data_IF_757801803934
#
_entry.id   IF_757801803934
#
_cell.length_a   1.000
_cell.length_b   1.000
_cell.length_c   1.000
_cell.angle_alpha   90.00
_cell.angle_beta   90.00
_cell.angle_gamma   90.00
#
_symmetry.space_group_name_H-M   'P 1'
#
loop_
_entity.id
_entity.type
_entity.pdbx_description
1 polymer ?
#
# COMPACT_ATOMS: atom_id res chain seq x y z
N UNK A 1 -25.00 33.16 42.91
CA UNK A 1 -25.19 31.79 42.27
C UNK A 1 -24.60 31.78 40.99
N UNK A 2 -23.43 31.71 40.48
CA UNK A 2 -23.29 31.55 38.84
C UNK A 2 -22.94 30.10 38.17
N UNK A 3 -23.21 30.27 36.53
CA UNK A 3 -23.40 28.74 36.13
C UNK A 3 -21.97 28.34 35.74
N UNK A 4 -21.65 26.80 36.13
CA UNK A 4 -20.22 26.67 35.63
C UNK A 4 -20.37 26.56 34.04
N UNK A 5 -20.08 27.18 32.99
CA UNK A 5 -20.08 26.61 31.89
C UNK A 5 -18.66 25.11 31.87
N UNK A 6 -19.47 24.14 31.56
CA UNK A 6 -18.78 23.10 30.86
C UNK A 6 -17.89 23.43 29.83
N UNK A 7 -17.11 23.26 29.83
CA UNK A 7 -15.79 23.37 29.09
C UNK A 7 -15.72 22.07 28.25
N UNK A 8 -16.50 21.95 26.80
CA UNK A 8 -16.35 21.23 26.10
C UNK A 8 -14.93 21.28 25.71
N UNK A 9 -14.06 20.38 25.85
CA UNK A 9 -12.38 20.16 25.41
C UNK A 9 -13.21 19.42 23.43
N UNK A 10 -12.72 20.18 23.10
CA UNK A 10 -12.74 19.52 20.86
C UNK A 10 -11.86 18.66 21.22
N UNK A 11 -12.00 17.66 20.76
CA UNK A 11 -11.36 16.52 20.94
C UNK A 11 -10.57 16.56 19.34
N UNK A 12 -8.94 16.98 19.66
CA UNK A 12 -7.82 17.42 18.86
C UNK A 12 -7.41 15.53 18.73
N UNK A 13 -7.48 15.50 17.01
CA UNK A 13 -7.43 14.59 16.45
C UNK A 13 -6.28 14.65 15.77
N UNK A 14 -5.46 13.89 16.53
CA UNK A 14 -4.02 13.58 16.09
C UNK A 14 -3.20 12.36 15.66
N UNK A 15 -2.83 12.53 14.89
CA UNK A 15 -2.14 10.90 13.88
C UNK A 15 -0.98 11.63 13.30
N UNK A 16 0.10 10.78 13.74
CA UNK A 16 1.76 11.07 12.62
C UNK A 16 2.68 9.75 12.58
N UNK A 17 2.76 9.72 11.17
CA UNK A 17 3.87 8.76 10.97
C UNK A 17 4.92 8.53 9.71
N UNK A 18 5.24 10.06 8.88
CA UNK A 18 4.94 11.60 9.49
C UNK A 18 5.08 12.22 8.40
N UNK A 19 4.18 13.46 7.79
CA UNK A 19 4.40 14.61 6.91
C UNK A 19 5.13 15.33 7.00
N UNK A 20 6.58 14.66 7.73
CA UNK A 20 7.67 15.88 8.45
C UNK A 20 9.01 14.95 8.83
N UNK A 21 9.86 16.11 8.35
CA UNK A 21 11.47 14.77 8.48
C UNK A 21 11.48 14.53 9.93
N UNK A 22 10.80 13.56 10.29
CA UNK A 22 11.27 12.28 11.26
C UNK A 22 12.32 11.40 11.26
N UNK A 23 12.95 11.37 10.02
CA UNK A 23 14.00 10.65 9.57
C UNK A 23 13.83 9.35 9.49
N UNK A 24 13.03 8.64 9.76
CA UNK A 24 12.26 7.06 9.94
C UNK A 24 11.54 6.77 8.76
N UNK A 25 12.05 6.00 7.91
CA UNK A 25 11.11 4.96 6.41
C UNK A 25 11.82 4.07 6.48
N UNK A 26 11.39 3.20 6.05
CA UNK A 26 11.55 1.75 5.48
C UNK A 26 10.28 1.37 4.13
N UNK A 27 10.75 0.48 3.22
CA UNK A 27 9.51 0.46 2.15
C UNK A 27 8.50 -1.25 2.51
N UNK A 28 9.01 -1.43 4.42
CA UNK A 28 8.33 -2.47 4.69
C UNK A 28 7.14 -1.94 4.47
N UNK A 29 6.55 -0.84 5.20
CA UNK A 29 5.23 -0.43 5.13
C UNK A 29 4.22 -0.46 3.96
N UNK A 30 4.93 -0.29 2.72
CA UNK A 30 4.69 -0.77 1.09
C UNK A 30 4.63 -2.13 0.77
N UNK A 31 5.21 -2.81 1.38
CA UNK A 31 5.04 -4.48 1.48
C UNK A 31 4.55 -4.87 1.71
N UNK A 32 3.76 -4.78 3.19
CA UNK A 32 2.80 -5.33 3.71
C UNK A 32 1.23 -4.97 3.08
N UNK A 33 1.42 -3.44 2.99
CA UNK A 33 -0.15 -3.17 2.27
C UNK A 33 0.13 -3.73 0.80
N UNK A 34 0.90 -4.46 0.43
CA UNK A 34 1.35 -4.92 -1.50
C UNK A 34 0.89 -6.33 -1.44
N UNK A 35 1.78 -6.85 -0.22
CA UNK A 35 1.01 -8.09 0.00
C UNK A 35 -0.46 -8.67 0.71
N UNK A 36 -0.71 -7.92 1.27
CA UNK A 36 -2.60 -7.87 1.52
C UNK A 36 -3.47 -7.51 0.15
N UNK A 37 -3.09 -6.56 -1.01
CA UNK A 37 -3.64 -6.59 -2.21
C UNK A 37 -3.91 -7.79 -2.81
N UNK A 38 -2.46 -8.51 -3.16
CA UNK A 38 -2.02 -9.89 -3.63
C UNK A 38 -2.67 -10.59 -2.94
N UNK A 39 -3.38 -10.97 -1.11
CA UNK A 39 -3.88 -11.87 -0.69
C UNK A 39 -5.28 -11.57 -0.61
N UNK A 40 -5.62 -10.32 -0.88
CA UNK A 40 -7.12 -10.09 -1.46
C UNK A 40 -7.68 -10.58 -2.44
N UNK A 41 -6.80 -9.92 -3.56
CA UNK A 41 -6.69 -10.44 -5.05
C UNK A 41 -6.67 -12.44 -5.13
N UNK A 42 -5.87 -12.81 -4.92
CA UNK A 42 -5.84 -14.30 -4.64
C UNK A 42 -7.15 -14.93 -4.06
N UNK A 43 -7.53 -14.35 -2.61
CA UNK A 43 -8.72 -14.58 -2.32
C UNK A 43 -10.18 -14.58 -3.00
N UNK A 44 -10.19 -13.34 -3.89
CA UNK A 44 -11.01 -12.94 -5.21
C UNK A 44 -11.29 -13.98 -5.43
N UNK A 45 -10.04 -14.33 -6.52
CA UNK A 45 -9.73 -15.51 -7.75
C UNK A 45 -10.46 -17.23 -7.32
N UNK A 46 -10.01 -17.30 -5.79
CA UNK A 46 -10.30 -18.28 -5.62
C UNK A 46 -11.64 -18.93 -5.03
N UNK A 47 -12.36 -17.31 -4.61
CA UNK A 47 -13.69 -17.68 -4.24
C UNK A 47 -14.78 -17.45 -5.48
N UNK A 48 -14.12 -16.86 -6.53
CA UNK A 48 -15.36 -16.71 -7.89
C UNK A 48 -14.98 -18.35 -8.65
N UNK A 49 -14.03 -19.18 -8.33
CA UNK A 49 -13.75 -20.70 -8.82
C UNK A 49 -14.69 -21.52 -8.37
N UNK A 50 -14.54 -21.75 -6.87
CA UNK A 50 -15.27 -22.38 -6.20
C UNK A 50 -16.75 -22.01 -6.14
N UNK A 51 -17.08 -20.83 -6.53
CA UNK A 51 -18.30 -20.42 -6.89
C UNK A 51 -18.75 -20.15 -8.02
N UNK A 52 -18.25 -21.12 -9.47
CA UNK A 52 -18.65 -20.85 -10.34
C UNK A 52 -20.02 -20.64 -10.99
N UNK A 53 -20.90 -21.72 -10.20
CA UNK A 53 -22.24 -21.63 -10.78
C UNK A 53 -23.11 -21.09 -9.68
N UNK A 54 -22.79 -20.46 -7.99
CA UNK A 54 -23.42 -19.34 -7.76
C UNK A 54 -22.80 -17.85 -7.18
N UNK A 55 -21.93 -17.69 -8.11
CA UNK A 55 -21.71 -15.89 -7.73
C UNK A 55 -22.50 -14.77 -7.67
N UNK A 56 -23.94 -15.26 -7.76
CA UNK A 56 -25.11 -14.19 -7.13
C UNK A 56 -25.72 -14.73 -6.07
N UNK A 57 -25.42 -15.60 -5.47
CA UNK A 57 -26.23 -15.91 -3.82
C UNK A 57 -25.61 -14.52 -3.01
N UNK A 58 -26.54 -14.32 -2.03
CA UNK A 58 -26.01 -13.16 -1.14
C UNK A 58 -24.89 -14.13 -0.42
N UNK A 59 -24.10 -15.14 0.02
CA UNK A 59 -23.29 -15.31 0.75
C UNK A 59 -21.99 -14.83 0.16
N UNK A 60 -22.01 -14.88 -1.57
CA UNK A 60 -20.77 -14.72 -2.44
C UNK A 60 -20.73 -13.39 -2.35
N UNK A 61 -21.56 -12.83 -2.69
CA UNK A 61 -21.60 -11.04 -3.04
C UNK A 61 -21.11 -10.51 -1.79
N UNK A 62 -22.05 -11.00 -0.33
CA UNK A 62 -21.14 -10.86 1.00
C UNK A 62 -19.33 -10.78 0.87
N UNK A 63 -18.85 -12.11 0.76
CA UNK A 63 -17.56 -12.14 0.76
C UNK A 63 -16.65 -11.20 0.07
N UNK A 64 -17.35 -11.29 -1.01
CA UNK A 64 -16.57 -10.63 -2.42
C UNK A 64 -17.04 -9.63 -1.97
N UNK A 65 -17.11 -8.40 -2.18
CA UNK A 65 -17.99 -7.32 -1.40
C UNK A 65 -16.67 -6.56 -0.60
N UNK A 66 -16.45 -7.62 0.86
CA UNK A 66 -15.62 -7.39 2.04
C UNK A 66 -14.06 -7.61 0.92
N UNK A 67 -13.56 -8.18 0.26
CA UNK A 67 -12.55 -8.45 -0.16
C UNK A 67 -11.71 -7.24 -1.06
N UNK A 68 -13.20 -6.85 -1.83
CA UNK A 68 -13.22 -5.76 -2.54
C UNK A 68 -12.87 -4.65 -1.65
N UNK A 69 -13.65 -4.41 -0.44
CA UNK A 69 -13.23 -3.10 0.50
C UNK A 69 -12.27 -3.05 0.79
N UNK A 70 -11.19 -4.19 1.24
CA UNK A 70 -9.94 -4.18 2.07
C UNK A 70 -8.83 -4.14 0.84
N UNK A 71 -9.21 -4.95 -0.51
CA UNK A 71 -7.88 -4.41 -1.78
C UNK A 71 -7.85 -2.59 -1.41
N UNK A 72 -9.06 -2.52 -1.84
CA UNK A 72 -8.84 -1.49 -1.81
C UNK A 72 -8.10 0.17 -1.18
N UNK A 73 -8.67 -0.23 0.20
CA UNK A 73 -7.89 0.19 1.67
C UNK A 73 -6.21 -0.31 1.14
N UNK A 74 -6.17 -0.87 0.96
CA UNK A 74 -4.70 -1.61 1.32
C UNK A 74 -3.71 -1.54 -0.14
N UNK A 75 -4.35 -1.02 -1.39
CA UNK A 75 -3.94 -0.58 -2.39
C UNK A 75 -3.60 0.50 -2.08
N UNK A 76 -4.72 1.26 -1.34
CA UNK A 76 -4.66 2.98 -1.21
C UNK A 76 -3.21 3.50 -0.52
N UNK A 77 -3.11 2.54 0.72
CA UNK A 77 -2.02 3.14 1.62
C UNK A 77 -1.09 2.41 1.25
N UNK A 78 -0.77 1.26 -0.05
CA UNK A 78 0.90 0.89 -0.42
C UNK A 78 1.13 2.02 -1.29
N UNK A 79 0.23 2.42 -1.97
CA UNK A 79 0.14 3.74 -2.85
C UNK A 79 0.98 5.14 -2.15
N UNK A 80 0.39 5.51 -1.47
CA UNK A 80 0.33 6.53 0.22
C UNK A 80 1.74 6.50 0.31
N UNK A 81 2.51 5.20 1.03
CA UNK A 81 3.62 4.99 1.48
C UNK A 81 4.59 4.87 0.41
N UNK A 82 4.45 4.11 -0.82
CA UNK A 82 5.27 5.05 -1.94
C UNK A 82 5.44 5.91 -2.67
N UNK A 83 4.36 6.70 -2.14
CA UNK A 83 4.75 8.64 -2.29
C UNK A 83 5.39 9.07 -1.43
N UNK A 84 5.53 8.86 -0.29
CA UNK A 84 5.95 9.14 0.91
C UNK A 84 7.71 9.02 0.76
N UNK A 85 7.73 7.97 0.33
CA UNK A 85 9.24 7.42 -0.06
C UNK A 85 10.00 8.53 -1.41
N UNK A 86 9.18 8.24 -2.39
CA UNK A 86 9.19 8.90 -3.27
C UNK A 86 9.78 10.53 -3.08
N UNK A 87 8.73 11.08 -2.55
CA UNK A 87 8.80 12.68 -2.81
C UNK A 87 9.57 13.29 -1.13
N UNK A 88 9.71 12.10 0.11
CA UNK A 88 10.08 12.89 1.48
C UNK A 88 11.48 11.82 1.69
N UNK A 89 11.74 10.73 1.15
CA UNK A 89 12.52 10.07 1.64
C UNK A 89 13.90 10.17 0.25
N UNK A 90 13.88 10.10 -0.92
CA UNK A 90 14.67 10.47 -2.18
C UNK A 90 14.80 11.97 -2.51
N UNK A 91 15.87 11.83 -2.72
CA UNK A 91 16.79 13.61 -2.66
C UNK A 91 17.26 13.52 -4.13
N UNK A 92 17.43 14.78 -5.14
CA UNK A 92 18.22 14.71 -6.20
C UNK A 92 19.48 13.95 -6.50
N UNK A 93 20.05 14.34 -5.80
CA UNK A 93 21.55 13.33 -5.91
C UNK A 93 21.24 11.41 -6.03
N UNK A 94 19.88 11.31 -5.70
CA UNK A 94 19.67 9.88 -5.67
C UNK A 94 18.80 9.66 -6.65
N UNK A 95 18.36 10.73 -7.70
CA UNK A 95 17.76 10.83 -9.04
C UNK A 95 18.52 10.59 -10.08
N UNK A 96 19.65 11.68 -9.61
CA UNK A 96 20.56 11.83 -10.66
C UNK A 96 21.57 10.02 -10.74
N UNK A 97 21.42 9.28 -9.45
CA UNK A 97 22.23 8.35 -9.20
C UNK A 97 21.37 6.81 -9.66
N UNK A 98 20.24 7.07 -9.84
CA UNK A 98 18.63 5.99 -10.16
C UNK A 98 18.12 6.12 -11.31
N UNK A 99 18.78 6.31 -12.53
CA UNK A 99 17.67 7.35 -13.60
C UNK A 99 16.38 6.26 -14.12
N UNK A 100 15.56 5.12 -13.32
CA UNK A 100 14.68 4.27 -13.60
C UNK A 100 13.77 4.65 -12.13
N UNK A 101 14.17 5.48 -11.46
CA UNK A 101 13.78 5.56 -9.65
C UNK A 101 12.19 6.33 -10.44
N UNK A 102 11.81 7.05 -11.24
CA UNK A 102 10.91 7.93 -11.20
C UNK A 102 9.97 7.26 -12.08
N UNK A 103 10.33 6.36 -12.86
CA UNK A 103 9.63 5.68 -13.69
C UNK A 103 9.41 4.36 -13.12
N UNK A 104 9.54 3.72 -11.88
CA UNK A 104 9.55 2.56 -11.28
C UNK A 104 8.43 3.05 -9.92
N UNK A 105 8.08 4.27 -9.05
CA UNK A 105 7.86 4.66 -8.61
C UNK A 105 6.31 4.65 -9.54
N UNK A 106 6.39 5.37 -10.59
CA UNK A 106 5.29 5.92 -11.31
C UNK A 106 4.25 4.63 -11.34
N UNK A 107 5.28 3.40 -11.64
CA UNK A 107 4.52 2.35 -12.15
C UNK A 107 3.92 1.70 -11.18
N UNK A 108 4.81 1.58 -10.33
CA UNK A 108 4.54 0.85 -8.80
C UNK A 108 2.63 1.92 -8.78
N UNK A 109 2.66 3.16 -8.42
CA UNK A 109 1.51 3.84 -8.27
C UNK A 109 0.28 3.68 -9.11
N UNK A 110 0.78 3.34 -10.40
CA UNK A 110 -0.30 3.19 -11.51
C UNK A 110 -0.87 1.58 -11.23
N UNK A 111 0.36 0.74 -10.79
CA UNK A 111 -0.15 -0.56 -10.22
C UNK A 111 -1.19 -0.49 -8.77
N UNK A 112 -1.10 0.18 -8.42
CA UNK A 112 -2.05 0.33 -6.92
C UNK A 112 -3.22 0.46 -7.46
N UNK A 113 -3.15 1.68 -8.60
CA UNK A 113 -4.91 1.82 -9.11
C UNK A 113 -5.39 0.98 -9.91
N UNK A 114 -4.37 -0.02 -10.37
CA UNK A 114 -5.00 -1.19 -11.66
C UNK A 114 -5.27 -2.14 -10.19
N UNK A 115 -4.72 -2.36 -8.98
CA UNK A 115 -4.97 -3.19 -8.08
C UNK A 115 -6.37 -3.05 -7.48
N UNK A 116 -6.53 -1.87 -7.65
CA UNK A 116 -8.18 -1.28 -6.94
C UNK A 116 -8.71 -1.61 -7.74
N UNK A 117 -9.09 -1.34 -9.00
CA UNK A 117 -10.21 -1.52 -9.96
C UNK A 117 -10.38 -3.04 -10.27
N UNK A 118 -9.41 -3.64 -10.57
CA UNK A 118 -9.41 -5.23 -10.87
C UNK A 118 -9.05 -6.35 -10.42
N UNK A 119 -9.32 -7.83 -10.63
CA UNK A 119 -9.03 -8.91 -9.81
C UNK A 119 -7.94 -9.56 -10.58
N UNK A 120 -7.07 -8.87 -11.15
CA UNK A 120 -5.85 -9.34 -11.68
C UNK A 120 -4.13 -9.93 -10.92
N UNK A 121 -4.11 -11.60 -11.19
CA UNK A 121 -2.93 -12.03 -10.56
C UNK A 121 -1.54 -11.52 -10.99
N UNK A 122 -1.74 -10.80 -11.85
CA UNK A 122 -0.46 -10.70 -13.09
C UNK A 122 -0.01 -9.14 -12.28
N UNK A 123 -1.12 -8.49 -12.24
CA UNK A 123 -1.37 -6.88 -11.95
C UNK A 123 -0.60 -6.86 -10.58
N UNK A 124 -1.24 -7.90 -9.55
CA UNK A 124 -0.86 -7.60 -7.86
C UNK A 124 0.42 -8.61 -7.97
N UNK A 125 1.04 -9.08 -8.87
CA UNK A 125 2.45 -9.47 -8.83
C UNK A 125 3.44 -8.80 -9.38
N UNK A 126 3.12 -7.65 -10.40
CA UNK A 126 3.90 -6.67 -10.56
C UNK A 126 4.09 -5.88 -9.69
N UNK A 127 2.91 -5.32 -8.87
CA UNK A 127 2.85 -4.55 -8.15
C UNK A 127 3.69 -4.89 -7.02
N UNK A 128 3.80 -6.25 -6.95
CA UNK A 128 4.81 -6.49 -5.34
C UNK A 128 6.70 -6.69 -6.19
N UNK A 129 6.58 -6.79 -7.24
CA UNK A 129 8.17 -7.08 -7.88
C UNK A 129 8.18 -5.59 -8.36
N UNK A 130 7.25 -4.61 -8.45
CA UNK A 130 8.17 -2.55 -8.05
C UNK A 130 8.27 -2.43 -7.05
N UNK A 131 7.57 -3.31 -5.64
CA UNK A 131 7.97 -2.61 -4.61
C UNK A 131 9.18 -3.79 -4.30
N UNK A 132 9.77 -4.67 -4.24
CA UNK A 132 10.68 -5.43 -4.50
C UNK A 132 11.83 -4.42 -5.06
N UNK A 133 11.71 -3.77 -6.03
CA UNK A 133 12.90 -2.69 -6.60
C UNK A 133 13.05 -1.40 -5.99
N UNK A 134 11.68 -1.09 -5.57
CA UNK A 134 11.79 -0.06 -4.78
C UNK A 134 12.78 0.06 -3.27
N UNK A 135 12.38 -1.32 -2.65
CA UNK A 135 13.31 -1.99 -1.84
C UNK A 135 14.78 -2.02 -1.67
N UNK A 136 15.29 -2.85 -3.16
CA UNK A 136 16.71 -2.63 -3.43
C UNK A 136 17.08 -1.07 -3.41
N UNK A 137 16.61 -0.01 -4.27
CA UNK A 137 16.98 0.95 -4.48
C UNK A 137 17.23 2.19 -2.83
N UNK A 138 16.21 1.68 -2.12
CA UNK A 138 16.16 2.32 -0.58
C UNK A 138 17.20 1.93 -0.22
N UNK A 139 17.72 0.72 0.36
CA UNK A 139 18.58 0.02 1.28
C UNK A 139 20.12 -0.06 0.44
N UNK A 140 20.05 0.25 -0.47
CA UNK A 140 21.36 0.20 -1.88
C UNK A 140 21.68 1.46 -1.42
N UNK A 141 20.79 3.28 -1.17
CA UNK A 141 21.36 3.99 -0.87
C UNK A 141 21.65 4.20 0.52
N UNK A 142 20.91 3.72 1.18
CA UNK A 142 21.68 3.01 2.84
C UNK A 142 23.21 2.74 2.74
N UNK A 143 23.54 1.83 1.89
CA UNK A 143 24.56 1.28 1.52
C UNK A 143 24.50 0.00 2.54
N UNK A 144 23.18 -0.83 2.47
CA UNK A 144 22.75 -2.20 3.10
C UNK A 144 22.70 -3.06 2.03
N UNK A 145 22.76 -4.08 2.38
CA UNK A 145 22.30 -5.49 1.66
C UNK A 145 20.63 -5.62 2.68
N UNK A 146 19.50 -5.49 2.62
CA UNK A 146 18.83 -6.14 3.41
C UNK A 146 18.02 -7.02 2.90
N UNK A 147 17.93 -8.47 3.09
CA UNK A 147 17.11 -9.57 2.94
C UNK A 147 15.44 -8.93 2.00
N UNK A 148 15.21 -9.44 0.74
CA UNK A 148 13.55 -8.76 0.46
C UNK A 148 13.26 -10.51 0.95
N UNK A 149 11.88 -10.21 2.31
CA UNK A 149 11.52 -11.08 2.70
C UNK A 149 9.53 -10.84 2.33
N UNK A 150 8.80 -11.62 2.17
CA UNK A 150 7.86 -11.58 1.78
C UNK A 150 6.64 -12.59 3.16
N UNK A 151 6.09 -11.58 3.72
CA UNK A 151 5.37 -12.27 5.50
C UNK A 151 4.28 -13.42 5.11
N UNK A 152 3.65 -13.46 3.70
CA UNK A 152 3.33 -14.81 3.36
C UNK A 152 3.97 -15.90 3.12
#
# INVERSE_FOLDING_TARGET
>A
MAPRFGRFMSVIRAEAHCDGPCGVYDPASARVAGEAVQSMTKKMLTLAENHSTDCGSATYLNTMSRYAAIKEEEAQKCKDELLVLWTDFFKPQHLESIPKLHDTFWKAAKLCSACKVEVSADHAQELMDAIEAIHHMFWGIKGREVPWIRAS
#
